data_IF_509597868244
#
_entry.id   IF_509597868244
#
_cell.length_a   1.000
_cell.length_b   1.000
_cell.length_c   1.000
_cell.angle_alpha   90.00
_cell.angle_beta   90.00
_cell.angle_gamma   90.00
#
_symmetry.space_group_name_H-M   'P 1'
#
loop_
_entity.id
_entity.type
_entity.pdbx_description
1 polymer ?
#
# COMPACT_ATOMS: atom_id res chain seq x y z
N UNK A 1 -15.51 6.76 -34.52
CA UNK A 1 -14.39 7.50 -33.50
C UNK A 1 -14.89 7.01 -31.67
N UNK A 2 -15.85 7.50 -31.26
CA UNK A 2 -16.49 7.52 -29.91
C UNK A 2 -16.38 6.34 -29.21
N UNK A 3 -16.87 5.03 -29.64
CA UNK A 3 -16.90 3.42 -29.86
C UNK A 3 -15.60 3.13 -29.30
N UNK A 4 -14.66 3.56 -30.56
CA UNK A 4 -13.17 2.48 -30.47
C UNK A 4 -12.06 3.63 -28.97
N UNK A 5 -12.44 4.75 -29.30
CA UNK A 5 -11.92 5.81 -27.96
C UNK A 5 -12.28 4.98 -26.47
N UNK A 6 -13.93 4.86 -26.10
CA UNK A 6 -14.43 4.26 -25.01
C UNK A 6 -13.30 2.61 -24.90
N UNK A 7 -13.37 1.78 -26.00
CA UNK A 7 -13.06 0.71 -25.81
C UNK A 7 -11.48 1.23 -25.03
N UNK A 8 -10.55 1.92 -25.70
CA UNK A 8 -9.34 2.19 -25.46
C UNK A 8 -8.88 2.48 -24.00
N UNK A 9 -9.97 3.51 -23.33
CA UNK A 9 -10.56 4.35 -22.07
C UNK A 9 -10.44 2.73 -21.26
N UNK A 10 -11.52 1.72 -21.58
CA UNK A 10 -11.48 0.75 -21.15
C UNK A 10 -10.20 -0.54 -20.82
N UNK A 11 -9.60 -0.80 -21.53
CA UNK A 11 -8.25 -1.15 -21.95
C UNK A 11 -7.31 -0.67 -20.95
N UNK A 12 -7.18 0.74 -20.96
CA UNK A 12 -6.26 1.30 -20.34
C UNK A 12 -6.39 1.38 -19.08
N UNK A 13 -7.90 1.38 -18.41
CA UNK A 13 -8.22 0.78 -16.84
C UNK A 13 -7.90 -0.48 -16.37
N UNK A 14 -8.25 -1.19 -17.27
CA UNK A 14 -7.59 -2.86 -17.13
C UNK A 14 -6.40 -3.72 -17.15
N UNK A 15 -5.32 -2.34 -17.51
CA UNK A 15 -3.92 -2.39 -17.43
C UNK A 15 -4.00 -1.47 -16.13
N UNK A 16 -4.41 -0.54 -15.77
CA UNK A 16 -4.11 0.30 -14.68
C UNK A 16 -3.99 -0.83 -13.64
N UNK A 17 -5.27 -1.51 -13.59
CA UNK A 17 -5.44 -2.51 -12.36
C UNK A 17 -4.66 -3.48 -12.03
N UNK A 18 -4.21 -3.89 -13.28
CA UNK A 18 -3.07 -5.08 -13.47
C UNK A 18 -1.77 -4.54 -12.43
N UNK A 19 -1.39 -3.00 -13.15
CA UNK A 19 -0.21 -2.32 -12.33
C UNK A 19 -0.38 -2.71 -11.23
N UNK A 20 -1.35 -2.04 -10.12
CA UNK A 20 -1.99 -1.63 -8.61
C UNK A 20 -1.76 -3.06 -8.09
N UNK A 21 -2.25 -3.98 -8.74
CA UNK A 21 -2.19 -5.30 -8.09
C UNK A 21 -0.71 -5.75 -7.96
N UNK A 22 -0.02 -5.70 -9.05
CA UNK A 22 1.56 -6.15 -8.61
C UNK A 22 2.37 -4.75 -7.53
N UNK A 23 1.98 -3.95 -7.61
CA UNK A 23 2.42 -2.96 -6.42
C UNK A 23 1.69 -3.55 -4.95
N UNK A 24 0.93 -4.07 -5.35
CA UNK A 24 0.23 -4.46 -3.78
C UNK A 24 0.83 -5.99 -3.21
N UNK A 25 0.98 -6.57 -4.33
CA UNK A 25 1.32 -7.78 -3.88
C UNK A 25 3.48 -7.45 -3.45
N UNK A 26 3.68 -6.57 -3.86
CA UNK A 26 5.10 -6.13 -3.39
C UNK A 26 4.80 -5.63 -2.26
N UNK A 27 3.68 -5.49 -1.85
CA UNK A 27 3.95 -4.59 -0.92
C UNK A 27 3.73 -5.59 0.83
N UNK A 28 2.78 -6.43 0.38
CA UNK A 28 2.11 -8.34 0.87
C UNK A 28 4.37 -8.85 1.21
N UNK A 29 4.79 -8.97 0.00
CA UNK A 29 6.11 -9.26 0.10
C UNK A 29 6.74 -8.87 0.93
N UNK A 30 7.10 -7.50 0.69
CA UNK A 30 7.60 -6.83 2.19
C UNK A 30 7.62 -6.86 3.26
N UNK A 31 6.14 -6.31 3.79
CA UNK A 31 5.43 -6.79 4.98
C UNK A 31 5.80 -8.41 5.68
N UNK A 32 5.55 -9.69 4.37
CA UNK A 32 6.17 -10.93 5.33
C UNK A 32 7.83 -10.97 5.45
N UNK A 33 8.67 -10.36 4.72
CA UNK A 33 9.80 -10.55 4.49
C UNK A 33 10.25 -9.46 6.10
N UNK A 34 10.03 -8.24 6.22
CA UNK A 34 9.90 -8.01 7.66
C UNK A 34 9.11 -8.54 9.01
N UNK A 35 8.12 -9.26 8.85
CA UNK A 35 7.84 -10.57 10.01
C UNK A 35 8.67 -11.26 10.67
N UNK A 36 9.16 -12.01 8.70
CA UNK A 36 9.92 -13.28 9.40
C UNK A 36 11.47 -12.58 10.22
N UNK A 37 11.93 -11.47 9.77
CA UNK A 37 12.93 -11.22 10.51
C UNK A 37 13.29 -10.70 11.42
N UNK A 38 12.14 -9.92 12.00
CA UNK A 38 11.40 -9.78 13.45
C UNK A 38 11.94 -11.17 14.39
N UNK A 39 10.46 -11.86 13.44
CA UNK A 39 10.29 -12.71 14.74
C UNK A 39 11.73 -13.83 15.08
N UNK A 40 12.47 -13.93 14.00
CA UNK A 40 14.28 -14.63 14.19
C UNK A 40 14.54 -14.01 15.53
N UNK A 41 14.88 -12.86 15.78
CA UNK A 41 15.38 -11.46 16.34
C UNK A 41 14.64 -11.63 17.70
N UNK A 42 13.44 -11.79 17.83
CA UNK A 42 12.75 -11.73 18.65
C UNK A 42 13.15 -13.24 19.64
N UNK A 43 12.97 -14.10 18.70
CA UNK A 43 13.47 -15.65 19.35
C UNK A 43 14.80 -16.01 20.04
N UNK A 44 15.92 -14.98 19.25
CA UNK A 44 16.91 -14.68 19.80
C UNK A 44 17.30 -14.08 21.07
N UNK A 45 16.28 -12.92 20.91
CA UNK A 45 16.60 -12.18 22.49
C UNK A 45 15.68 -13.20 23.53
N UNK A 46 14.71 -13.33 23.60
CA UNK A 46 13.83 -14.30 24.39
C UNK A 46 14.79 -15.51 24.92
N UNK A 47 15.53 -16.26 23.79
CA UNK A 47 16.18 -16.96 24.63
C UNK A 47 17.34 -16.91 25.67
N UNK A 48 18.00 -15.73 24.99
CA UNK A 48 19.24 -14.97 25.85
C UNK A 48 18.38 -14.27 26.79
N UNK A 49 17.64 -13.52 27.32
CA UNK A 49 16.92 -13.03 28.63
C UNK A 49 16.31 -14.27 29.20
N UNK A 50 16.13 -15.62 28.80
CA UNK A 50 16.17 -16.62 29.78
C UNK A 50 17.23 -17.31 30.40
N UNK A 51 18.06 -16.93 29.56
CA UNK A 51 19.32 -17.72 29.65
C UNK A 51 20.00 -16.21 31.12
N UNK A 52 20.10 -15.48 30.49
CA UNK A 52 20.54 -14.27 31.84
C UNK A 52 19.93 -14.54 32.94
N UNK A 53 18.29 -15.08 33.01
CA UNK A 53 17.51 -14.88 34.46
C UNK A 53 17.78 -15.97 35.04
N UNK A 54 18.13 -16.97 34.11
CA UNK A 54 18.46 -18.52 34.48
C UNK A 54 19.93 -18.41 35.52
N UNK A 55 20.92 -17.90 35.17
CA UNK A 55 22.22 -17.85 35.51
C UNK A 55 22.34 -16.83 36.46
N UNK A 56 21.63 -16.12 36.20
CA UNK A 56 21.26 -14.91 37.95
C UNK A 56 21.10 -15.63 38.86
N UNK A 57 20.01 -15.99 38.68
CA UNK A 57 19.23 -17.15 40.15
C UNK A 57 20.32 -18.18 40.26
N UNK A 58 20.66 -18.60 39.61
CA UNK A 58 21.97 -19.54 39.97
C UNK A 58 23.40 -18.96 41.08
N UNK A 59 23.46 -17.85 39.87
CA UNK A 59 25.04 -17.28 40.75
C UNK A 59 24.46 -16.68 42.44
N UNK A 60 22.82 -16.07 42.22
CA UNK A 60 22.22 -15.32 43.93
C UNK A 60 22.18 -16.54 44.61
N UNK A 61 21.74 -17.84 44.14
CA UNK A 61 21.45 -19.26 45.27
C UNK A 61 23.27 -19.59 45.36
N UNK A 62 23.78 -19.72 44.80
CA UNK A 62 25.53 -20.36 44.86
C UNK A 62 25.93 -19.36 46.08
N UNK A 63 25.92 -17.90 45.87
CA UNK A 63 26.23 -16.61 46.79
C UNK A 63 25.62 -16.80 48.25
N UNK A 64 24.73 -16.95 48.36
CA UNK A 64 23.85 -17.49 50.01
C UNK A 64 24.08 -18.97 50.48
N UNK A 65 24.82 -20.35 49.28
CA UNK A 65 25.32 -21.23 49.76
C UNK A 65 26.50 -20.76 50.52
N UNK A 66 27.48 -20.35 49.77
CA UNK A 66 29.09 -19.53 50.29
C UNK A 66 28.47 -19.28 51.42
N UNK A 67 28.20 -17.54 51.62
CA UNK A 67 27.89 -17.49 52.80
C UNK A 67 27.19 -18.05 53.97
N UNK A 68 26.72 -19.04 53.36
CA UNK A 68 26.33 -19.99 54.77
C UNK A 68 27.43 -20.73 54.98
N UNK A 69 28.64 -21.28 54.39
CA UNK A 69 29.90 -22.02 54.77
C UNK A 69 30.71 -21.34 55.06
N UNK A 70 30.45 -19.97 54.67
CA UNK A 70 31.73 -19.20 55.63
C UNK A 70 30.71 -19.19 57.02
N UNK A 71 29.94 -19.47 57.24
CA UNK A 71 29.37 -18.97 58.66
C UNK A 71 29.89 -20.08 59.46
N UNK A 72 29.25 -21.47 58.79
CA UNK A 72 29.41 -22.87 59.32
C UNK A 72 30.97 -22.50 59.74
N UNK A 73 32.03 -22.71 59.04
CA UNK A 73 33.34 -22.67 59.22
C UNK A 73 33.87 -21.74 60.08
N UNK A 74 33.33 -20.57 60.59
CA UNK A 74 33.50 -19.70 61.73
C UNK A 74 32.91 -20.20 62.82
N UNK A 75 31.99 -21.15 62.94
CA UNK A 75 31.36 -21.71 63.78
C UNK A 75 32.24 -22.63 64.96
N UNK A 76 32.52 -23.38 63.83
CA UNK A 76 33.64 -24.60 63.70
C UNK A 76 34.77 -24.35 64.69
N UNK A 77 35.20 -22.97 63.76
CA UNK A 77 36.60 -22.59 64.57
C UNK A 77 36.70 -22.24 65.49
N UNK A 78 35.76 -21.41 65.97
CA UNK A 78 35.52 -20.69 67.42
C UNK A 78 35.00 -22.30 68.45
N UNK A 79 34.46 -23.31 68.11
CA UNK A 79 33.89 -24.60 68.89
C UNK A 79 35.09 -24.84 69.41
N UNK A 80 35.88 -25.21 68.23
CA UNK A 80 37.16 -25.35 68.21
C UNK A 80 38.15 -24.69 69.26
N UNK A 81 37.90 -23.37 69.69
CA UNK A 81 38.73 -22.50 70.35
C UNK A 81 38.20 -22.65 71.72
N UNK A 82 37.05 -23.05 72.07
CA UNK A 82 36.01 -23.04 72.96
C UNK A 82 36.41 -24.19 73.72
N UNK A 83 37.16 -24.99 73.15
CA UNK A 83 37.30 -26.22 73.86
C UNK A 83 38.56 -27.10 73.73
N UNK A 84 39.28 -26.29 73.54
CA UNK A 84 40.97 -26.36 73.52
C UNK A 84 41.89 -26.88 74.48
N UNK A 85 40.99 -26.25 75.56
CA UNK A 85 41.13 -26.47 77.31
C UNK A 85 40.66 -27.92 77.74
N UNK A 86 39.77 -28.49 77.32
CA UNK A 86 39.12 -29.85 77.57
C UNK A 86 40.57 -30.95 77.25
N UNK A 87 40.03 -31.81 78.77
CA UNK A 87 41.37 -32.94 79.02
C UNK A 87 40.60 -34.10 77.80
N UNK A 88 39.66 -34.12 76.92
CA UNK A 88 39.47 -35.65 76.07
C UNK A 88 39.77 -34.64 74.91
N UNK A 89 40.94 -35.65 74.52
CA UNK A 89 41.63 -36.02 73.25
C UNK A 89 40.45 -36.57 71.95
N UNK A 90 39.65 -37.61 72.09
CA UNK A 90 39.23 -37.70 71.08
C UNK A 90 38.04 -36.95 70.90
N UNK A 91 37.37 -35.86 71.84
CA UNK A 91 36.87 -35.10 71.48
C UNK A 91 37.08 -34.01 70.44
N UNK A 92 38.43 -33.25 71.23
CA UNK A 92 38.79 -32.05 70.13
C UNK A 92 39.56 -32.74 69.16
N UNK A 93 39.83 -33.87 68.33
CA UNK A 93 40.35 -34.42 67.26
C UNK A 93 39.05 -34.07 66.60
N UNK A 94 37.51 -34.64 67.03
CA UNK A 94 36.81 -34.42 66.25
C UNK A 94 36.14 -33.40 65.87
N UNK A 95 36.77 -32.25 66.84
CA UNK A 95 36.11 -31.05 66.58
C UNK A 95 37.15 -30.06 65.28
N UNK A 96 38.21 -30.84 64.92
CA UNK A 96 39.58 -30.19 64.32
C UNK A 96 39.23 -31.09 62.89
N UNK A 97 38.30 -32.44 63.07
CA UNK A 97 37.90 -33.22 62.04
C UNK A 97 36.90 -31.86 61.46
N UNK A 98 35.96 -31.95 61.84
CA UNK A 98 34.63 -31.00 61.81
C UNK A 98 34.64 -29.73 61.29
N UNK A 99 35.80 -28.90 61.94
CA UNK A 99 36.41 -27.31 61.14
C UNK A 99 37.00 -28.10 59.81
N UNK A 100 38.09 -28.81 59.68
CA UNK A 100 38.67 -29.04 58.53
C UNK A 100 37.75 -29.46 57.45
N UNK A 101 36.39 -29.95 57.50
CA UNK A 101 35.73 -30.50 56.37
C UNK A 101 34.58 -29.13 56.33
N UNK A 102 34.68 -28.36 57.38
CA UNK A 102 33.67 -26.93 57.18
C UNK A 102 34.32 -26.01 56.39
N UNK A 103 36.09 -25.97 56.63
CA UNK A 103 36.91 -25.42 55.70
C UNK A 103 36.96 -25.78 54.33
N UNK A 104 36.71 -26.92 53.84
CA UNK A 104 36.98 -27.34 52.13
C UNK A 104 35.85 -27.00 51.76
N UNK A 105 34.47 -27.26 52.76
CA UNK A 105 33.04 -26.50 52.30
C UNK A 105 32.93 -25.93 51.80
N UNK A 106 33.29 -24.43 52.23
CA UNK A 106 33.53 -22.95 52.19
C UNK A 106 34.40 -22.98 51.44
N UNK A 107 35.80 -23.29 51.30
CA UNK A 107 36.34 -23.48 49.62
C UNK A 107 36.06 -23.93 48.72
N UNK A 108 34.95 -24.57 48.30
CA UNK A 108 34.30 -25.41 47.06
C UNK A 108 33.33 -24.39 47.01
N UNK A 109 32.66 -23.97 48.26
CA UNK A 109 31.62 -23.14 47.35
C UNK A 109 31.85 -21.83 46.94
N UNK A 110 32.97 -21.23 47.49
CA UNK A 110 33.80 -19.85 46.84
C UNK A 110 34.04 -20.43 45.59
N UNK A 111 34.74 -21.31 44.99
CA UNK A 111 34.94 -21.61 43.58
C UNK A 111 33.73 -21.47 42.69
N UNK A 112 32.89 -22.34 42.91
CA UNK A 112 31.82 -22.92 42.98
C UNK A 112 30.50 -21.44 42.57
N UNK A 113 30.69 -20.08 43.15
CA UNK A 113 29.84 -18.97 43.24
C UNK A 113 31.08 -18.26 42.36
N UNK A 114 32.58 -18.24 42.09
CA UNK A 114 33.25 -17.31 41.56
C UNK A 114 32.95 -17.98 39.89
N UNK A 115 33.10 -19.34 39.71
CA UNK A 115 32.49 -19.65 38.86
C UNK A 115 31.31 -19.24 37.90
N UNK A 116 30.64 -19.31 38.60
CA UNK A 116 28.91 -18.87 38.47
C UNK A 116 28.97 -17.23 38.34
N UNK A 117 29.89 -16.55 38.88
CA UNK A 117 29.64 -14.91 39.01
C UNK A 117 30.64 -14.36 37.71
N UNK A 118 31.49 -15.31 37.21
CA UNK A 118 32.23 -15.23 35.55
C UNK A 118 31.36 -15.38 34.43
N UNK A 119 30.53 -16.50 34.81
CA UNK A 119 29.52 -16.91 33.96
C UNK A 119 28.32 -15.95 34.04
N UNK A 120 27.91 -15.71 34.87
CA UNK A 120 26.48 -14.35 34.31
C UNK A 120 27.08 -13.32 33.89
N UNK A 121 28.80 -12.69 34.10
CA UNK A 121 29.24 -11.63 33.35
C UNK A 121 29.19 -11.68 31.60
N UNK A 122 29.68 -13.27 31.48
CA UNK A 122 30.15 -13.50 30.25
C UNK A 122 28.32 -13.52 29.45
N UNK A 123 27.29 -13.79 29.78
CA UNK A 123 26.05 -13.91 29.57
C UNK A 123 24.95 -12.62 29.22
N UNK A 124 25.85 -12.03 30.19
CA UNK A 124 25.48 -10.29 30.20
C UNK A 124 26.03 -9.36 29.12
N UNK A 125 27.24 -9.96 28.79
CA UNK A 125 28.00 -9.22 27.88
C UNK A 125 27.67 -9.57 26.75
N UNK A 126 27.22 -11.30 26.49
CA UNK A 126 26.61 -11.38 25.05
C UNK A 126 24.86 -10.61 24.97
N UNK A 127 24.52 -11.08 26.24
CA UNK A 127 23.02 -10.16 26.24
C UNK A 127 22.92 -8.96 25.48
N UNK A 128 23.96 -7.62 25.86
CA UNK A 128 23.99 -6.53 25.42
C UNK A 128 24.79 -6.57 24.59
N UNK A 129 25.25 -6.95 23.83
CA UNK A 129 25.68 -7.08 22.41
C UNK A 129 24.96 -7.75 21.49
N UNK A 130 24.00 -8.67 21.54
CA UNK A 130 22.96 -9.09 21.08
C UNK A 130 21.68 -7.97 20.82
N UNK A 131 21.32 -7.03 21.89
CA UNK A 131 20.06 -6.46 22.28
C UNK A 131 20.66 -5.31 21.70
N UNK A 132 22.17 -4.57 21.80
CA UNK A 132 22.43 -3.28 20.66
C UNK A 132 22.21 -3.96 19.30
N UNK A 133 22.66 -4.78 18.56
CA UNK A 133 22.33 -5.69 17.12
C UNK A 133 20.45 -5.25 17.11
N UNK A 134 19.84 -6.08 18.13
CA UNK A 134 18.85 -6.23 17.80
C UNK A 134 18.13 -4.65 17.89
N UNK A 135 18.18 -3.54 18.45
CA UNK A 135 18.07 -2.52 18.79
C UNK A 135 18.59 -1.63 16.76
N UNK A 136 19.79 -2.00 16.61
CA UNK A 136 20.07 -1.29 15.44
C UNK A 136 19.41 -2.18 13.87
N UNK A 137 18.78 -3.40 13.66
CA UNK A 137 18.48 -4.37 13.29
C UNK A 137 16.45 -3.70 12.89
N UNK A 138 16.10 -3.24 14.21
CA UNK A 138 14.46 -2.35 14.27
C UNK A 138 14.49 -1.03 14.32
N UNK A 139 15.29 -0.29 13.84
CA UNK A 139 15.71 1.02 13.70
C UNK A 139 15.90 1.24 12.12
N UNK A 140 17.06 -0.16 11.16
CA UNK A 140 17.16 -0.03 10.11
C UNK A 140 15.53 -0.54 9.22
N UNK A 141 15.07 -1.63 10.26
CA UNK A 141 13.29 -1.50 9.49
C UNK A 141 12.33 -0.85 9.47
N UNK A 142 12.25 0.02 10.87
CA UNK A 142 11.53 1.00 10.63
C UNK A 142 12.05 2.43 9.60
N UNK A 143 13.28 2.63 9.33
CA UNK A 143 13.78 3.07 8.33
C UNK A 143 12.92 2.83 6.72
N UNK A 144 13.25 1.95 6.47
CA UNK A 144 12.90 0.97 5.38
C UNK A 144 11.65 0.43 5.29
N UNK A 145 11.09 0.35 6.44
CA UNK A 145 9.17 0.67 6.03
C UNK A 145 8.94 2.26 5.67
N UNK A 146 9.24 3.02 6.27
CA UNK A 146 9.07 4.32 6.01
C UNK A 146 9.54 4.79 4.50
N UNK A 147 10.77 4.49 4.15
CA UNK A 147 10.81 4.41 2.89
C UNK A 147 10.06 3.42 1.81
N UNK A 148 9.47 2.61 2.44
CA UNK A 148 9.21 1.41 1.43
C UNK A 148 7.72 1.82 1.11
N UNK A 149 7.09 2.31 2.37
CA UNK A 149 5.44 3.08 2.26
C UNK A 149 5.66 3.94 1.47
N UNK A 150 6.37 4.71 1.71
CA UNK A 150 6.37 6.40 0.84
C UNK A 150 6.49 6.29 -0.74
N UNK A 151 7.28 5.47 -1.10
CA UNK A 151 7.42 4.69 -2.53
C UNK A 151 6.41 4.16 -3.17
N UNK A 152 6.01 3.35 -2.22
CA UNK A 152 4.60 2.71 -2.81
C UNK A 152 3.14 3.49 -3.25
N UNK A 153 2.95 4.34 -1.86
CA UNK A 153 1.77 5.53 -2.06
C UNK A 153 2.51 6.45 -3.21
N UNK A 154 3.92 6.74 -3.21
CA UNK A 154 3.66 7.57 -4.39
C UNK A 154 3.49 7.10 -5.84
N UNK A 155 3.94 5.86 -5.93
CA UNK A 155 3.95 5.03 -7.03
C UNK A 155 2.44 4.82 -7.81
N UNK A 156 1.74 4.67 -6.31
CA UNK A 156 0.21 4.57 -6.42
C UNK A 156 -0.30 5.46 -7.45
N UNK A 157 -0.08 6.82 -6.74
CA UNK A 157 -0.80 8.19 -6.76
C UNK A 157 -0.29 8.49 -8.50
N UNK A 158 1.02 8.47 -8.97
CA UNK A 158 1.76 8.73 -10.39
C UNK A 158 0.63 8.00 -10.93
N UNK A 159 0.55 6.38 -11.20
CA UNK A 159 -0.56 5.69 -11.87
C UNK A 159 -1.75 6.73 -12.03
N UNK A 160 -2.35 6.47 -11.06
CA UNK A 160 -3.55 7.21 -11.07
C UNK A 160 -3.82 8.53 -11.63
N UNK A 161 -2.52 9.49 -11.41
CA UNK A 161 -2.24 10.71 -12.24
C UNK A 161 -2.36 10.52 -13.50
N UNK A 162 -1.46 9.82 -14.34
CA UNK A 162 -1.52 8.93 -15.12
C UNK A 162 -2.65 8.64 -15.89
N UNK A 163 -3.13 7.69 -15.50
CA UNK A 163 -4.59 7.17 -15.87
C UNK A 163 -5.66 8.45 -16.20
N UNK A 164 -5.58 9.20 -14.98
CA UNK A 164 -6.79 10.51 -15.89
C UNK A 164 -5.80 11.19 -17.16
N UNK A 165 -4.90 11.68 -17.05
CA UNK A 165 -4.19 12.25 -18.52
C UNK A 165 -4.63 11.27 -19.50
N UNK A 166 -4.28 10.63 -19.63
CA UNK A 166 -4.68 9.28 -20.85
C UNK A 166 -6.19 8.90 -20.97
N UNK A 167 -6.99 9.06 -20.28
CA UNK A 167 -8.27 9.12 -20.64
C UNK A 167 -8.78 10.65 -20.78
N UNK A 168 -8.58 11.24 -20.35
CA UNK A 168 -8.31 12.73 -21.43
C UNK A 168 -8.08 12.79 -22.31
N UNK A 169 -6.82 12.47 -22.59
CA UNK A 169 -6.21 12.36 -24.35
C UNK A 169 -7.43 11.73 -25.39
N UNK A 170 -7.44 10.81 -24.85
CA UNK A 170 -8.42 9.72 -25.38
C UNK A 170 -10.17 10.66 -25.67
N UNK A 171 -10.37 10.85 -24.74
CA UNK A 171 -11.73 11.82 -24.68
C UNK A 171 -11.28 13.12 -25.46
N UNK A 172 -10.30 13.79 -25.87
CA UNK A 172 -10.26 14.61 -26.71
C UNK A 172 -9.98 14.81 -28.17
N UNK A 173 -9.49 13.26 -28.28
CA UNK A 173 -9.41 12.71 -29.83
C UNK A 173 -11.12 12.60 -30.39
N UNK A 174 -12.29 12.52 -29.40
CA UNK A 174 -13.34 12.21 -29.51
C UNK A 174 -14.10 13.52 -30.12
N UNK A 175 -13.67 14.36 -29.24
CA UNK A 175 -14.04 15.80 -29.29
C UNK A 175 -13.64 16.85 -30.78
N UNK A 176 -12.24 16.52 -31.13
CA UNK A 176 -11.76 16.41 -32.28
C UNK A 176 -12.38 15.62 -33.66
N UNK A 177 -12.81 14.54 -33.38
CA UNK A 177 -13.79 14.08 -34.24
C UNK A 177 -14.84 14.63 -34.68
N UNK A 178 -15.47 14.78 -34.13
CA UNK A 178 -16.86 15.82 -33.69
C UNK A 178 -16.72 17.20 -34.57
N UNK A 179 -15.08 17.87 -33.99
CA UNK A 179 -15.03 19.36 -34.66
C UNK A 179 -15.26 19.06 -36.57
N UNK A 180 -15.21 18.02 -36.50
CA UNK A 180 -15.22 17.42 -37.93
C UNK A 180 -16.71 17.20 -38.88
N UNK A 181 -17.78 17.37 -38.19
CA UNK A 181 -18.85 16.84 -38.11
C UNK A 181 -19.09 18.31 -38.89
N UNK A 182 -20.07 18.40 -40.28
CA UNK A 182 -20.16 19.29 -40.97
C UNK A 182 -21.79 18.88 -41.53
N UNK A 183 -22.77 19.49 -40.59
CA UNK A 183 -24.16 18.88 -41.03
C UNK A 183 -24.53 19.31 -42.24
N UNK A 184 -24.07 20.76 -42.79
CA UNK A 184 -24.56 20.98 -44.70
C UNK A 184 -23.81 20.28 -45.22
N UNK A 185 -22.77 19.57 -45.26
CA UNK A 185 -22.54 18.41 -46.22
C UNK A 185 -22.91 17.37 -45.96
N UNK A 186 -22.93 16.82 -44.63
CA UNK A 186 -24.13 15.66 -45.01
C UNK A 186 -25.18 15.35 -45.29
N UNK A 187 -25.76 16.77 -45.16
CA UNK A 187 -27.23 16.61 -45.72
C UNK A 187 -27.05 16.60 -47.37
N UNK A 188 -26.21 17.93 -47.65
CA UNK A 188 -26.48 17.72 -49.07
C UNK A 188 -25.57 16.28 -50.12
N UNK A 189 -24.97 15.66 -48.94
CA UNK A 189 -24.27 13.80 -49.35
C UNK A 189 -25.74 13.25 -49.25
N UNK A 190 -26.51 13.62 -48.49
CA UNK A 190 -27.95 12.89 -48.40
C UNK A 190 -29.12 13.02 -49.19
N UNK A 191 -29.12 14.37 -49.49
CA UNK A 191 -29.96 14.76 -50.65
C UNK A 191 -29.17 14.34 -52.23
N UNK A 192 -28.23 14.25 -52.62
CA UNK A 192 -27.06 13.98 -53.54
C UNK A 192 -27.55 12.42 -53.57
N UNK A 193 -27.95 11.95 -52.75
CA UNK A 193 -27.73 9.81 -52.72
C UNK A 193 -29.57 9.80 -52.71
N UNK A 194 -30.37 10.66 -52.78
CA UNK A 194 -31.64 10.07 -52.45
C UNK A 194 -32.44 11.06 -53.20
N UNK A 195 -32.17 12.17 -53.78
CA UNK A 195 -33.17 12.47 -54.60
C UNK A 195 -33.38 11.90 -55.97
N UNK A 196 -34.62 11.99 -56.29
CA UNK A 196 -35.62 11.57 -57.21
C UNK A 196 -35.60 12.54 -58.45
N UNK A 197 -36.13 12.15 -59.49
CA UNK A 197 -36.15 13.58 -60.70
C UNK A 197 -36.52 14.79 -60.21
N UNK A 198 -35.73 16.33 -60.59
CA UNK A 198 -36.24 17.31 -60.19
C UNK A 198 -37.47 17.81 -61.01
N UNK A 199 -38.02 17.22 -61.54
CA UNK A 199 -39.05 17.51 -62.31
C UNK A 199 -40.38 16.73 -61.61
N UNK A 200 -41.40 18.19 -61.33
CA UNK A 200 -42.63 17.83 -60.78
C UNK A 200 -43.24 17.36 -61.79
N UNK A 201 -44.32 16.16 -61.75
CA UNK A 201 -45.26 15.55 -62.54
C UNK A 201 -46.11 16.59 -63.49
N UNK A 202 -45.83 16.62 -64.52
CA UNK A 202 -46.68 17.32 -65.22
C UNK A 202 -47.98 17.59 -65.17
N UNK A 203 -48.70 18.56 -65.41
CA UNK A 203 -50.06 19.33 -64.53
C UNK A 203 -50.97 18.12 -65.73
N UNK A 204 -51.73 17.70 -65.27
CA UNK A 204 -52.86 16.93 -65.97
C UNK A 204 -54.16 18.09 -66.67
N UNK A 205 -53.83 18.22 -67.64
CA UNK A 205 -54.62 19.57 -68.37
C UNK A 205 -56.18 17.99 -68.46
N UNK A 206 -57.47 18.99 -68.67
CA UNK A 206 -58.48 18.52 -69.26
C UNK A 206 -58.16 18.24 -70.71
N UNK A 207 -59.03 17.30 -71.57
CA UNK A 207 -58.96 17.20 -72.72
C UNK A 207 -60.44 15.95 -73.01
N UNK A 208 -60.93 16.82 -73.65
CA UNK A 208 -62.53 16.73 -73.62
C UNK A 208 -62.41 15.85 -75.30
N UNK A 209 -63.03 14.57 -74.81
CA UNK A 209 -62.76 13.67 -75.46
C UNK A 209 -63.62 14.18 -77.36
N UNK A 210 -64.92 14.36 -77.05
CA UNK A 210 -65.97 14.92 -77.86
C UNK A 210 -65.57 15.74 -78.73
N UNK A 211 -64.80 16.98 -78.31
CA UNK A 211 -65.23 18.63 -78.73
C UNK A 211 -63.45 18.50 -79.44
N UNK A 212 -62.67 17.56 -79.30
CA UNK A 212 -60.84 17.64 -79.29
C UNK A 212 -60.55 19.14 -78.92
N UNK A 213 -61.07 20.07 -77.79
CA UNK A 213 -60.34 21.09 -77.05
C UNK A 213 -59.55 20.45 -75.85
N UNK A 214 -58.57 20.92 -76.19
CA UNK A 214 -57.71 20.98 -74.84
C UNK A 214 -57.38 22.33 -74.28
N UNK A 215 -57.85 22.20 -72.98
CA UNK A 215 -58.06 23.29 -72.10
C UNK A 215 -56.65 24.02 -72.36
N UNK A 216 -55.97 25.30 -73.26
CA UNK A 216 -54.63 26.05 -72.68
C UNK A 216 -54.74 25.60 -71.30
N UNK A 217 -53.22 24.65 -70.81
CA UNK A 217 -53.11 25.78 -69.22
C UNK A 217 -53.77 27.00 -69.06
N UNK A 218 -54.60 27.42 -67.99
CA UNK A 218 -54.32 29.01 -67.96
C UNK A 218 -53.21 29.35 -67.15
N UNK A 219 -52.84 30.39 -67.29
CA UNK A 219 -51.66 30.88 -66.86
C UNK A 219 -51.01 30.59 -65.99
N UNK A 220 -49.90 29.77 -65.17
CA UNK A 220 -49.22 29.37 -64.07
C UNK A 220 -50.08 30.56 -63.04
N UNK A 221 -50.52 30.18 -61.75
CA UNK A 221 -50.66 31.04 -60.83
C UNK A 221 -49.37 31.52 -60.89
N UNK A 222 -48.93 33.19 -60.83
CA UNK A 222 -47.74 33.28 -61.21
C UNK A 222 -46.23 33.34 -60.27
N UNK A 223 -45.84 32.77 -60.47
CA UNK A 223 -44.78 31.96 -59.89
C UNK A 223 -45.44 31.18 -58.63
N UNK A 224 -44.93 30.22 -58.40
CA UNK A 224 -44.59 29.22 -57.58
C UNK A 224 -44.15 30.54 -56.44
N UNK A 225 -44.64 30.71 -55.00
CA UNK A 225 -44.01 31.29 -54.12
C UNK A 225 -42.57 31.09 -54.34
N UNK A 226 -41.62 31.61 -54.41
CA UNK A 226 -40.27 30.90 -54.44
C UNK A 226 -40.20 29.81 -53.37
N UNK A 227 -39.68 28.30 -53.49
CA UNK A 227 -39.69 27.70 -52.85
C UNK A 227 -38.70 28.10 -51.45
N UNK A 228 -39.28 28.57 -50.72
CA UNK A 228 -38.76 29.22 -49.52
C UNK A 228 -38.09 28.03 -48.82
N UNK A 229 -36.57 27.79 -48.77
CA UNK A 229 -36.08 26.54 -48.15
C UNK A 229 -36.79 26.14 -46.95
N UNK A 230 -37.28 24.82 -47.45
CA UNK A 230 -38.13 24.33 -46.35
C UNK A 230 -37.91 23.90 -45.43
N UNK A 231 -36.49 23.66 -45.32
CA UNK A 231 -35.20 23.52 -44.74
C UNK A 231 -35.28 25.24 -43.97
N UNK A 232 -36.21 25.42 -42.66
CA UNK A 232 -35.89 26.21 -41.08
C UNK A 232 -34.22 26.33 -41.31
N UNK A 233 -33.77 27.47 -40.71
CA UNK A 233 -32.34 27.55 -40.74
C UNK A 233 -31.73 26.42 -39.73
N UNK A 234 -30.59 25.84 -40.07
CA UNK A 234 -29.75 24.92 -39.03
C UNK A 234 -29.97 25.09 -38.13
N UNK A 235 -30.04 24.23 -37.23
CA UNK A 235 -29.93 24.60 -35.66
C UNK A 235 -28.33 25.09 -35.30
N UNK A 236 -28.69 26.19 -34.43
CA UNK A 236 -27.29 27.21 -34.28
C UNK A 236 -26.80 26.19 -33.16
N UNK A 237 -25.40 25.68 -33.25
CA UNK A 237 -25.17 25.17 -32.30
C UNK A 237 -24.35 26.02 -31.18
N UNK A 238 -25.26 27.45 -31.01
CA UNK A 238 -24.94 27.98 -30.09
C UNK A 238 -25.78 28.45 -29.15
N UNK A 239 -26.86 28.37 -29.57
CA UNK A 239 -28.34 28.20 -29.60
C UNK A 239 -28.53 27.31 -28.69
N UNK A 240 -28.12 26.93 -27.31
CA UNK A 240 -28.41 26.16 -25.75
C UNK A 240 -29.59 26.83 -25.43
N UNK A 241 -30.99 26.97 -25.92
CA UNK A 241 -31.84 27.03 -25.03
C UNK A 241 -32.47 25.86 -24.22
N UNK A 242 -32.44 24.60 -24.10
CA UNK A 242 -32.73 23.55 -23.09
C UNK A 242 -31.76 22.75 -23.49
N UNK A 243 -30.69 22.75 -22.61
CA UNK A 243 -30.15 21.54 -21.70
C UNK A 243 -28.98 22.00 -21.48
N UNK A 244 -28.54 21.94 -20.01
CA UNK A 244 -27.62 21.93 -18.71
C UNK A 244 -27.02 20.74 -19.45
N UNK A 245 -26.19 21.10 -20.45
CA UNK A 245 -24.69 20.04 -20.04
C UNK A 245 -23.86 20.97 -19.11
N UNK A 246 -23.84 20.03 -18.26
CA UNK A 246 -23.09 20.33 -16.96
C UNK A 246 -21.15 21.10 -16.70
N UNK A 247 -21.29 22.24 -17.50
CA UNK A 247 -20.46 23.21 -17.40
C UNK A 247 -20.31 23.79 -15.92
N UNK A 248 -18.82 22.71 -15.55
CA UNK A 248 -19.07 23.20 -14.09
C UNK A 248 -18.47 24.82 -14.24
N UNK A 249 -19.44 25.74 -14.20
CA UNK A 249 -19.45 27.09 -14.37
C UNK A 249 -19.04 27.34 -12.86
N UNK A 250 -17.94 26.67 -12.49
CA UNK A 250 -16.81 27.16 -10.96
C UNK A 250 -15.94 27.46 -11.42
N UNK A 251 -15.69 28.47 -11.83
CA UNK A 251 -14.22 29.26 -12.09
C UNK A 251 -13.36 29.22 -10.59
N UNK A 252 -12.80 28.19 -10.12
CA UNK A 252 -12.53 27.95 -8.69
C UNK A 252 -11.55 26.66 -9.00
N UNK A 253 -11.78 25.55 -9.95
CA UNK A 253 -11.45 24.03 -10.00
C UNK A 253 -9.85 24.71 -10.52
N UNK A 254 -9.25 25.35 -10.51
CA UNK A 254 -7.52 24.86 -10.42
C UNK A 254 -6.91 24.44 -9.89
N UNK A 255 -6.65 23.75 -9.39
CA UNK A 255 -5.66 22.74 -8.42
C UNK A 255 -4.69 22.20 -8.89
N UNK A 256 -3.83 23.12 -9.65
CA UNK A 256 -2.44 23.14 -9.47
C UNK A 256 -1.69 24.72 -9.90
N UNK A 257 -1.33 24.95 -8.78
CA UNK A 257 -0.44 26.90 -9.48
C UNK A 257 1.24 25.73 -9.08
N UNK A 258 2.11 26.12 -9.76
CA UNK A 258 3.14 25.62 -9.71
C UNK A 258 4.03 26.68 -8.48
#
# INVERSE_FOLDING_TARGET
MFKLQTEHVSLSHLQLSHSLREEAKKLEEFREKQKEARKKVEQQMDALHKQKASQYKKTMDSKKTYDQKCRDKEEADQNVNRNTNTSNTKHIEKLFSKAQQAKQNAEEADRLYQQNVTMVGKVRDEWLKEHIKACEMFEKHSMERINFLRNTVWTHLNLLSQQCVTSDELYEEVRKSFEQCDVQEDIEHFVNLRQIDDKPPALVVYENFYSGQRAQPGAPPSRPPPLNPRRGPLPDPTENNDVIYSTVEDAGYSVIQY
#
